data_IF_139810442527
#
_entry.id   IF_139810442527
#
_cell.length_a   1.000
_cell.length_b   1.000
_cell.length_c   1.000
_cell.angle_alpha   90.00
_cell.angle_beta   90.00
_cell.angle_gamma   90.00
#
_symmetry.space_group_name_H-M   'P 1'
#
loop_
_entity.id
_entity.type
_entity.pdbx_description
1 polymer ?
#
# COMPACT_ATOMS: atom_id res chain seq x y z
N UNK A 1 8.16 29.93 -0.85
CA UNK A 1 9.71 29.98 0.19
C UNK A 1 10.52 28.31 0.11
N UNK A 2 10.90 28.20 -1.22
CA UNK A 2 11.26 26.89 -1.36
C UNK A 2 12.74 26.78 -1.77
N UNK A 3 13.39 26.46 -0.36
CA UNK A 3 15.15 26.06 -0.61
C UNK A 3 15.12 24.79 -1.32
N UNK A 4 16.44 24.90 -2.12
CA UNK A 4 16.78 23.94 -2.92
C UNK A 4 17.27 23.26 -2.05
N UNK A 5 17.23 21.54 -2.04
CA UNK A 5 17.83 20.75 -1.72
C UNK A 5 17.00 20.48 0.14
N UNK A 6 16.04 20.31 0.56
CA UNK A 6 15.47 19.97 1.48
C UNK A 6 14.34 18.87 0.82
N UNK A 7 13.72 17.79 1.06
CA UNK A 7 13.18 17.11 0.98
C UNK A 7 11.43 17.71 0.78
N UNK A 8 10.57 17.58 -0.05
CA UNK A 8 9.77 18.47 -0.08
C UNK A 8 8.37 17.58 0.99
N UNK A 9 8.41 18.79 1.84
CA UNK A 9 7.45 18.09 2.86
C UNK A 9 5.86 18.86 2.92
N UNK A 10 4.57 18.87 2.61
CA UNK A 10 2.70 18.96 2.83
C UNK A 10 3.26 19.23 3.83
N UNK A 11 2.97 20.81 4.71
CA UNK A 11 2.88 21.47 5.55
C UNK A 11 1.40 21.14 6.21
N UNK A 12 0.26 20.78 5.52
CA UNK A 12 -0.89 19.95 5.80
C UNK A 12 -0.49 18.70 6.67
N UNK A 13 0.24 18.17 5.99
CA UNK A 13 0.61 16.58 6.55
C UNK A 13 1.54 16.58 7.64
N UNK A 14 2.52 17.46 7.61
CA UNK A 14 3.33 17.44 8.59
C UNK A 14 2.71 17.80 10.05
N UNK A 15 1.66 18.96 10.06
CA UNK A 15 1.02 19.15 11.04
C UNK A 15 -0.29 18.36 11.79
N UNK A 16 -0.23 17.05 10.92
CA UNK A 16 -0.91 16.23 10.92
C UNK A 16 -0.19 15.02 12.13
N UNK A 17 0.88 15.27 12.12
CA UNK A 17 1.88 13.65 12.84
C UNK A 17 2.29 14.31 14.10
N UNK A 18 1.37 15.54 14.31
CA UNK A 18 1.49 15.84 16.02
C UNK A 18 0.19 14.48 16.38
N UNK A 19 0.41 13.32 16.60
CA UNK A 19 -0.74 12.32 17.02
C UNK A 19 -0.80 12.43 18.35
N UNK A 20 -1.93 12.36 19.32
CA UNK A 20 -2.01 11.42 20.48
C UNK A 20 -0.66 10.39 20.93
N UNK A 21 -0.57 10.52 21.87
CA UNK A 21 0.36 9.05 22.65
C UNK A 21 -0.69 7.48 22.36
N UNK A 22 -1.88 7.99 22.35
CA UNK A 22 -2.75 6.66 22.89
C UNK A 22 -3.24 6.30 20.97
N UNK A 23 -2.81 6.90 19.80
CA UNK A 23 -2.69 6.24 18.90
C UNK A 23 -1.46 6.20 18.01
N UNK A 24 0.25 6.28 18.66
CA UNK A 24 1.25 5.96 18.20
C UNK A 24 1.73 4.86 19.05
N UNK A 25 1.26 4.48 20.05
CA UNK A 25 2.02 3.54 20.99
C UNK A 25 1.75 2.09 20.82
N UNK A 26 -0.09 2.12 20.57
CA UNK A 26 -0.34 0.68 20.32
C UNK A 26 0.02 0.08 19.28
N UNK A 27 0.22 -0.86 19.42
CA UNK A 27 0.20 -2.05 17.78
C UNK A 27 -1.00 -1.67 17.07
N UNK A 28 -0.82 -1.47 15.66
CA UNK A 28 -1.78 -1.74 14.94
C UNK A 28 -1.85 -3.15 14.72
N UNK A 29 -3.46 -3.66 14.54
CA UNK A 29 -3.56 -4.82 14.18
C UNK A 29 -2.87 -5.69 13.38
N UNK A 30 -2.96 -6.61 13.02
CA UNK A 30 -2.03 -7.17 11.60
C UNK A 30 -2.61 -7.11 10.42
N UNK A 31 -4.13 -6.39 10.58
CA UNK A 31 -4.51 -6.39 9.16
C UNK A 31 -4.81 -4.89 8.96
N UNK A 32 -3.94 -4.07 9.98
CA UNK A 32 -4.50 -2.34 10.00
C UNK A 32 -5.54 -1.80 10.94
N UNK A 33 -5.63 -0.51 11.07
CA UNK A 33 -6.34 0.13 11.84
C UNK A 33 -7.65 0.04 10.51
N UNK A 34 -9.22 -0.02 11.34
CA UNK A 34 -10.27 -0.49 10.84
C UNK A 34 -11.05 0.96 10.20
N UNK A 35 -11.08 1.87 10.63
CA UNK A 35 -11.27 3.12 10.24
C UNK A 35 -10.53 4.13 8.79
N UNK A 36 -9.24 3.76 8.82
CA UNK A 36 -8.78 3.73 7.62
C UNK A 36 -8.81 2.81 6.69
N UNK A 37 -8.56 1.32 6.62
CA UNK A 37 -8.96 0.70 5.89
C UNK A 37 -10.38 0.62 5.14
N UNK A 38 -11.70 1.24 5.77
CA UNK A 38 -12.96 1.60 5.63
C UNK A 38 -13.06 2.86 4.55
N UNK A 39 -12.10 3.94 5.16
CA UNK A 39 -11.75 5.33 4.40
C UNK A 39 -10.88 5.30 2.99
N UNK A 40 -10.24 4.32 2.80
CA UNK A 40 -9.57 3.83 1.91
C UNK A 40 -10.32 3.70 0.88
N UNK A 41 -11.20 2.34 1.33
CA UNK A 41 -11.95 1.67 0.39
C UNK A 41 -12.63 2.88 -0.14
N UNK A 42 -13.54 3.82 0.69
CA UNK A 42 -14.48 4.84 0.29
C UNK A 42 -13.47 5.43 -1.04
N UNK A 43 -12.34 6.10 -0.42
CA UNK A 43 -11.43 7.11 -1.43
C UNK A 43 -11.50 6.01 -2.90
N UNK A 44 -10.86 4.84 -3.20
CA UNK A 44 -11.27 3.66 -4.23
C UNK A 44 -11.76 4.20 -4.96
N UNK A 45 -13.42 4.02 -4.82
CA UNK A 45 -14.49 4.22 -5.38
C UNK A 45 -14.99 5.80 -5.52
N UNK A 46 -14.44 6.51 -4.91
CA UNK A 46 -14.24 7.79 -5.55
C UNK A 46 -13.51 8.04 -6.67
N UNK A 47 -12.16 7.75 -6.44
CA UNK A 47 -11.23 7.59 -7.30
C UNK A 47 -11.43 7.04 -8.82
N UNK A 48 -11.90 5.66 -8.81
CA UNK A 48 -12.26 4.95 -9.77
C UNK A 48 -13.92 4.65 -10.33
N UNK A 49 -14.51 5.38 -10.48
CA UNK A 49 -16.00 5.38 -10.42
C UNK A 49 -16.65 4.26 -11.64
N UNK A 50 -15.81 3.77 -11.98
CA UNK A 50 -15.81 2.43 -13.53
C UNK A 50 -16.29 1.24 -11.96
N UNK A 51 -15.62 1.09 -11.42
CA UNK A 51 -15.81 -0.07 -10.24
C UNK A 51 -17.44 0.08 -9.63
N UNK A 52 -18.05 1.13 -9.66
CA UNK A 52 -19.23 1.18 -9.38
C UNK A 52 -19.86 0.18 -8.08
N UNK A 53 -20.97 -0.97 -8.87
CA UNK A 53 -21.52 -1.23 -7.48
C UNK A 53 -20.35 -2.40 -7.50
N UNK A 54 -19.22 -2.90 -8.19
CA UNK A 54 -18.76 -3.94 -7.96
C UNK A 54 -17.94 -4.87 -6.32
N UNK A 55 -18.11 -5.42 -6.24
CA UNK A 55 -17.80 -5.58 -4.48
C UNK A 55 -16.38 -5.79 -4.83
N UNK A 56 -15.86 -4.93 -3.37
CA UNK A 56 -14.42 -5.28 -3.05
C UNK A 56 -14.15 -5.41 -1.74
N UNK A 57 -13.58 -6.70 -1.26
CA UNK A 57 -12.65 -6.78 0.05
C UNK A 57 -12.20 -5.63 0.67
N UNK A 58 -12.25 -5.87 2.19
CA UNK A 58 -11.65 -4.78 2.82
C UNK A 58 -10.12 -4.69 2.57
N UNK A 59 -9.41 -3.69 1.67
CA UNK A 59 -7.89 -3.56 1.67
C UNK A 59 -7.19 -3.51 3.25
N UNK A 60 -6.32 -4.49 2.94
CA UNK A 60 -5.46 -4.76 3.91
C UNK A 60 -4.15 -3.56 3.96
N UNK A 61 -3.70 -3.11 4.59
CA UNK A 61 -2.17 -2.41 5.55
C UNK A 61 -1.45 -2.94 4.68
N UNK A 62 -0.57 -2.82 4.32
CA UNK A 62 0.62 -3.06 3.92
C UNK A 62 1.79 -1.85 4.27
N UNK A 63 2.78 -2.19 3.94
CA UNK A 63 4.25 -1.76 4.39
C UNK A 63 4.47 -1.41 3.06
N UNK A 64 3.96 -0.25 2.47
CA UNK A 64 4.22 0.14 0.96
C UNK A 64 3.67 -0.63 0.27
N UNK A 65 3.75 -0.40 -1.07
CA UNK A 65 3.67 -1.29 -2.69
C UNK A 65 4.17 -2.31 -2.78
N UNK A 66 5.86 -2.34 -2.49
CA UNK A 66 6.34 -3.93 -2.60
C UNK A 66 5.93 -4.71 -1.28
N UNK A 67 5.73 -4.56 -0.10
CA UNK A 67 5.32 -5.46 0.62
C UNK A 67 3.90 -6.24 -0.15
N UNK A 68 2.79 -5.32 -0.43
CA UNK A 68 1.70 -5.36 -1.14
C UNK A 68 2.07 -6.70 -2.24
N UNK A 69 2.84 -6.33 -2.92
CA UNK A 69 3.25 -7.11 -3.95
C UNK A 69 4.20 -8.58 -3.46
N UNK A 70 4.85 -8.36 -2.36
CA UNK A 70 5.38 -9.89 -2.15
C UNK A 70 4.54 -10.62 -1.69
N UNK A 71 3.27 -10.35 -0.91
CA UNK A 71 2.48 -10.62 -0.27
C UNK A 71 1.61 -11.76 -1.72
N UNK A 72 0.80 -10.65 -2.27
CA UNK A 72 0.28 -11.31 -3.66
C UNK A 72 1.50 -12.54 -4.29
N UNK A 73 2.84 -12.08 -4.16
CA UNK A 73 3.57 -13.24 -4.89
C UNK A 73 3.36 -14.32 -4.20
N UNK A 74 3.22 -14.45 -2.37
CA UNK A 74 3.43 -15.44 -1.89
C UNK A 74 1.95 -16.52 -1.87
N UNK A 75 0.72 -15.74 -2.31
CA UNK A 75 -0.37 -16.36 -2.22
C UNK A 75 -0.71 -17.13 -3.76
N UNK A 76 -0.47 -16.08 -4.96
CA UNK A 76 -0.77 -16.76 -5.72
C UNK A 76 0.36 -16.98 -6.90
N UNK A 77 1.66 -16.79 -6.72
CA UNK A 77 2.73 -17.49 -7.89
C UNK A 77 3.14 -19.00 -6.85
N UNK A 78 3.52 -19.76 -7.64
CA UNK A 78 3.95 -21.05 -7.47
C UNK A 78 5.58 -21.03 -8.26
N UNK A 79 6.17 -21.87 -7.85
CA UNK A 79 7.64 -22.09 -8.07
C UNK A 79 8.03 -22.24 -9.73
N UNK A 80 7.09 -22.78 -10.58
CA UNK A 80 6.92 -22.85 -11.81
C UNK A 80 5.94 -22.11 -12.53
N UNK A 81 5.75 -20.66 -11.88
CA UNK A 81 4.58 -20.13 -12.78
C UNK A 81 5.29 -19.04 -13.63
N UNK A 82 4.98 -18.92 -14.52
CA UNK A 82 5.15 -17.49 -15.10
C UNK A 82 4.76 -16.02 -14.92
N UNK A 83 5.48 -15.61 -14.74
CA UNK A 83 4.78 -13.99 -14.73
C UNK A 83 5.08 -13.42 -16.32
N UNK A 84 3.96 -12.65 -16.17
CA UNK A 84 3.86 -11.66 -17.20
C UNK A 84 3.82 -9.99 -16.86
N UNK A 85 5.24 -9.24 -17.03
CA UNK A 85 5.30 -8.05 -16.61
C UNK A 85 5.64 -7.54 -18.38
N UNK A 86 5.20 -5.62 -18.09
CA UNK A 86 5.53 -5.14 -19.03
C UNK A 86 6.95 -4.64 -19.08
N UNK A 87 7.44 -4.32 -20.62
CA UNK A 87 8.67 -3.97 -20.67
C UNK A 87 9.39 -3.14 -19.77
N UNK A 88 8.62 -1.86 -19.51
CA UNK A 88 8.86 -1.06 -18.72
C UNK A 88 8.08 -1.06 -17.51
N UNK A 89 9.21 -2.06 -15.95
CA UNK A 89 8.72 -2.09 -14.85
C UNK A 89 9.88 -1.73 -13.84
N UNK A 90 9.62 -1.80 -12.86
CA UNK A 90 10.36 -1.22 -11.42
C UNK A 90 10.95 -2.56 -11.10
N UNK A 91 12.12 -2.93 -11.45
CA UNK A 91 13.15 -4.35 -10.98
C UNK A 91 12.55 -4.47 -9.67
N UNK A 92 12.35 -3.71 -8.44
CA UNK A 92 11.65 -4.08 -6.71
C UNK A 92 10.53 -4.79 -6.74
N UNK A 93 9.77 -4.31 -7.92
CA UNK A 93 8.36 -4.84 -7.94
C UNK A 93 8.57 -6.37 -8.38
N UNK A 94 9.42 -6.81 -9.31
CA UNK A 94 9.16 -8.12 -10.04
C UNK A 94 10.20 -9.14 -8.72
N UNK A 95 11.26 -8.78 -8.38
CA UNK A 95 11.78 -8.96 -6.92
C UNK A 95 11.22 -9.15 -5.97
N UNK A 96 10.26 -8.57 -5.57
CA UNK A 96 9.62 -9.21 -4.40
C UNK A 96 8.85 -9.97 -4.52
N UNK A 97 8.35 -10.03 -6.07
CA UNK A 97 7.33 -11.15 -5.99
C UNK A 97 7.46 -12.83 -6.59
N UNK A 98 8.64 -12.89 -6.87
CA UNK A 98 9.63 -14.15 -7.19
C UNK A 98 10.43 -14.61 -5.88
N UNK A 99 10.98 -13.60 -5.08
CA UNK A 99 11.72 -14.59 -4.09
C UNK A 99 11.29 -14.70 -3.00
N UNK A 100 10.05 -15.28 -3.02
CA UNK A 100 9.13 -15.57 -2.02
C UNK A 100 9.32 -17.04 -2.21
N UNK A 101 9.48 -17.63 -3.00
CA UNK A 101 9.11 -19.34 -3.53
C UNK A 101 10.23 -19.84 -3.69
N UNK A 102 11.58 -19.87 -2.14
CA UNK A 102 12.57 -20.34 -2.16
C UNK A 102 12.26 -20.97 -1.18
#
# INVERSE_FOLDING_TARGET
>A
YWKVGKSMVLHSIARCVDLDSKDIFPYAPSEGIKPLRDKWRELLRIKNPSLGATEISLPVVTCGVTNGLSMAGYMFVEEAAKIIVADLYWEKLITAATVTGS
#
